data_IF_857786435996
#
_entry.id   IF_857786435996
#
_cell.length_a   1.000
_cell.length_b   1.000
_cell.length_c   1.000
_cell.angle_alpha   90.00
_cell.angle_beta   90.00
_cell.angle_gamma   90.00
#
_symmetry.space_group_name_H-M   'P 1'
#
loop_
_entity.id
_entity.type
_entity.pdbx_description
1 polymer ?
#
# COMPACT_ATOMS: atom_id res chain seq x y z
N UNK A 1 4.00 -3.56 -24.29
CA UNK A 1 4.82 -4.48 -23.41
C UNK A 1 5.36 -5.36 -23.99
N UNK A 2 6.78 -4.91 -23.58
CA UNK A 2 8.15 -5.15 -23.94
C UNK A 2 9.32 -4.48 -23.14
N UNK A 3 8.81 -4.37 -22.25
CA UNK A 3 9.86 -4.32 -21.07
C UNK A 3 9.50 -5.44 -20.05
N UNK A 4 9.95 -6.41 -19.75
CA UNK A 4 9.87 -8.06 -18.76
C UNK A 4 10.73 -7.07 -17.14
N UNK A 5 10.78 -6.20 -17.25
CA UNK A 5 11.76 -5.83 -15.75
C UNK A 5 10.15 -4.95 -15.43
N UNK A 6 9.72 -3.93 -16.28
CA UNK A 6 8.72 -2.89 -15.85
C UNK A 6 7.74 -3.95 -15.25
N UNK A 7 7.32 -4.95 -15.71
CA UNK A 7 6.52 -6.05 -15.58
C UNK A 7 7.06 -6.18 -13.81
N UNK A 8 8.01 -6.51 -13.59
CA UNK A 8 8.16 -7.32 -12.43
C UNK A 8 8.14 -6.25 -11.56
N UNK A 9 8.53 -4.66 -11.73
CA UNK A 9 8.71 -3.19 -10.73
C UNK A 9 7.45 -3.30 -9.96
N UNK A 10 6.35 -3.35 -11.01
CA UNK A 10 4.68 -3.75 -10.19
C UNK A 10 4.89 -4.16 -9.10
N UNK A 11 5.18 -5.34 -9.00
CA UNK A 11 4.88 -6.25 -7.92
C UNK A 11 5.97 -6.25 -6.92
N UNK A 12 7.16 -5.69 -7.26
CA UNK A 12 8.00 -6.03 -6.29
C UNK A 12 8.28 -5.74 -4.89
N UNK A 13 7.10 -4.93 -4.43
CA UNK A 13 7.21 -4.97 -3.24
C UNK A 13 5.72 -5.38 -2.72
N UNK A 14 4.80 -6.15 -3.33
CA UNK A 14 3.69 -6.82 -2.96
C UNK A 14 4.11 -8.61 -2.77
N UNK A 15 4.80 -8.76 -4.02
CA UNK A 15 4.86 -10.41 -3.79
C UNK A 15 6.04 -10.95 -2.52
N UNK A 16 6.88 -10.33 -2.00
CA UNK A 16 7.64 -10.93 -0.92
C UNK A 16 6.62 -11.32 0.01
N UNK A 17 5.36 -10.43 0.07
CA UNK A 17 4.31 -11.19 1.88
C UNK A 17 3.88 -12.18 1.13
N UNK A 18 3.19 -12.10 0.12
CA UNK A 18 2.43 -13.35 -0.50
C UNK A 18 2.93 -14.48 -0.04
N UNK A 19 4.15 -14.83 -0.33
CA UNK A 19 5.17 -15.68 -0.39
C UNK A 19 5.39 -15.73 0.91
N UNK A 20 5.46 -15.30 1.96
CA UNK A 20 6.28 -15.25 3.24
C UNK A 20 4.79 -15.59 4.40
N UNK A 21 3.70 -15.27 3.68
CA UNK A 21 2.41 -15.35 4.30
C UNK A 21 1.95 -14.65 5.39
N UNK A 22 2.62 -13.62 5.41
CA UNK A 22 2.23 -12.09 6.34
C UNK A 22 0.87 -11.34 5.79
N UNK A 23 0.67 -10.73 6.91
CA UNK A 23 -0.82 -10.02 6.84
C UNK A 23 -0.27 -8.38 6.13
N UNK A 24 -0.96 -8.01 5.12
CA UNK A 24 -0.57 -6.54 4.59
C UNK A 24 -1.56 -6.02 4.67
N UNK A 25 -1.50 -4.92 4.50
CA UNK A 25 -2.51 -3.48 3.87
C UNK A 25 -1.56 -2.42 3.21
N UNK A 26 -2.57 -1.93 2.13
CA UNK A 26 -2.45 -0.98 1.44
C UNK A 26 -3.31 0.24 1.71
N UNK A 27 -2.81 1.36 2.02
CA UNK A 27 -3.87 2.70 2.20
C UNK A 27 -3.05 3.65 1.19
N UNK A 28 -3.61 5.35 1.10
CA UNK A 28 -3.28 6.26 0.85
C UNK A 28 -2.17 7.42 1.55
N UNK A 29 -1.30 7.22 1.15
CA UNK A 29 -0.31 7.81 1.53
C UNK A 29 0.43 9.39 1.24
N UNK A 30 -0.42 9.85 -0.12
CA UNK A 30 -0.08 10.93 -0.84
C UNK A 30 -0.28 11.24 -2.26
N UNK A 31 -0.26 12.09 -2.81
CA UNK A 31 -0.48 12.47 -4.15
C UNK A 31 1.16 13.09 -5.02
N UNK A 32 1.34 12.48 -6.31
CA UNK A 32 2.39 13.03 -7.01
C UNK A 32 2.03 12.99 -8.57
N UNK A 33 2.19 14.41 -8.81
CA UNK A 33 1.75 14.13 -10.41
C UNK A 33 0.25 13.99 -10.61
N UNK A 34 -0.74 14.61 -9.55
CA UNK A 34 -2.08 14.25 -9.48
C UNK A 34 -2.35 12.79 -9.61
N UNK A 35 -1.48 11.72 -9.72
CA UNK A 35 -1.55 10.63 -9.51
C UNK A 35 -1.28 9.63 -7.72
N UNK A 36 -2.34 9.10 -7.34
CA UNK A 36 -2.24 8.84 -5.74
C UNK A 36 -0.99 7.60 -5.55
N UNK A 37 -0.58 7.43 -4.51
CA UNK A 37 0.24 6.89 -4.51
C UNK A 37 0.12 6.36 -2.76
N UNK A 38 0.27 4.63 -2.67
CA UNK A 38 -0.16 3.76 -1.69
C UNK A 38 1.17 3.74 -0.87
N UNK A 39 0.54 3.12 0.37
CA UNK A 39 2.13 3.08 1.22
C UNK A 39 1.16 1.80 1.47
N UNK A 40 2.29 0.46 1.74
CA UNK A 40 2.13 -0.74 2.43
C UNK A 40 2.25 -1.18 3.78
N UNK A 41 2.22 -1.50 4.69
CA UNK A 41 1.95 -2.08 6.07
C UNK A 41 2.55 -3.05 6.04
N UNK A 42 2.52 -3.63 6.95
CA UNK A 42 3.33 -5.41 6.79
C UNK A 42 3.46 -5.95 8.10
N UNK A 43 2.56 -6.95 8.60
CA UNK A 43 2.21 -7.38 9.95
C UNK A 43 3.11 -8.38 9.95
N UNK A 44 3.26 -9.00 11.32
CA UNK A 44 3.79 -10.55 12.09
C UNK A 44 2.47 -11.27 11.48
N UNK A 45 3.12 -12.81 11.58
CA UNK A 45 1.59 -13.13 11.26
C UNK A 45 0.75 -13.63 12.05
N UNK A 46 -0.70 -13.55 11.79
CA UNK A 46 -1.67 -13.81 12.60
C UNK A 46 -2.01 -11.75 13.42
N UNK A 47 -1.04 -11.21 13.15
CA UNK A 47 -1.16 -10.04 13.69
C UNK A 47 -1.86 -8.77 12.82
N UNK A 48 -3.08 -9.25 12.19
CA UNK A 48 -3.84 -8.25 11.33
C UNK A 48 -4.53 -7.07 12.58
N UNK A 49 -4.76 -7.26 13.56
CA UNK A 49 -5.15 -6.19 14.73
C UNK A 49 -4.31 -5.02 14.34
N UNK A 50 -2.87 -5.36 14.95
CA UNK A 50 -1.92 -4.24 14.54
C UNK A 50 -1.74 -3.76 13.07
N UNK A 51 -2.02 -4.22 12.31
CA UNK A 51 -2.03 -3.41 10.83
C UNK A 51 -2.98 -2.48 10.61
N UNK A 52 -4.08 -2.88 11.08
CA UNK A 52 -5.41 -2.34 11.30
C UNK A 52 -5.52 -1.32 12.04
N UNK A 53 -5.06 -1.06 13.51
CA UNK A 53 -4.68 -0.15 14.10
C UNK A 53 -3.64 1.31 13.63
N UNK A 54 -2.64 0.75 13.59
CA UNK A 54 -1.23 1.51 12.80
C UNK A 54 -2.42 1.78 11.26
N UNK A 55 -3.08 1.38 10.33
CA UNK A 55 -3.72 1.94 8.99
C UNK A 55 -4.55 3.29 9.47
N UNK A 56 -5.62 2.73 10.39
CA UNK A 56 -6.38 3.49 11.28
C UNK A 56 -5.97 4.76 12.19
N UNK A 57 -4.53 4.75 12.52
CA UNK A 57 -4.04 5.67 13.42
C UNK A 57 -3.17 6.68 12.23
N UNK A 58 -2.99 6.05 10.80
CA UNK A 58 -2.25 6.87 9.95
C UNK A 58 -3.59 7.75 9.07
N UNK A 59 -4.72 7.23 9.56
CA UNK A 59 -5.92 7.58 8.27
C UNK A 59 -6.36 8.69 9.16
N UNK A 60 -6.20 8.58 9.81
CA UNK A 60 -7.12 9.69 11.26
C UNK A 60 -5.76 10.95 11.16
N UNK A 61 -4.99 10.45 11.34
CA UNK A 61 -3.59 11.87 10.73
C UNK A 61 -3.35 12.29 9.74
N UNK A 62 -4.31 12.00 8.61
CA UNK A 62 -4.02 12.26 6.99
C UNK A 62 -5.45 12.72 6.92
N UNK A 63 -5.48 13.15 5.79
CA UNK A 63 -6.74 13.49 4.80
C UNK A 63 -6.86 12.89 3.24
N UNK A 64 -5.57 12.01 2.87
CA UNK A 64 -5.39 11.87 1.75
C UNK A 64 -6.75 10.61 1.05
N UNK A 65 -7.35 10.16 2.17
CA UNK A 65 -8.75 9.39 1.58
C UNK A 65 -9.83 10.58 1.21
N UNK A 66 -9.43 11.62 1.07
CA UNK A 66 -11.05 12.48 0.75
C UNK A 66 -10.78 12.87 -0.39
N UNK A 67 -9.31 13.04 -0.82
CA UNK A 67 -8.85 13.84 -2.09
C UNK A 67 -9.03 12.58 -3.39
N UNK A 68 -9.62 13.25 -4.39
CA UNK A 68 -10.04 11.88 -5.54
C UNK A 68 -9.02 12.50 -7.07
N UNK A 69 -8.61 11.72 -7.32
CA UNK A 69 -8.14 12.01 -8.71
C UNK A 69 -9.00 13.08 -9.52
N UNK A 70 -8.48 13.82 -10.84
CA UNK A 70 -8.84 14.15 -11.73
C UNK A 70 -9.21 13.15 -12.76
N UNK A 71 -10.36 12.65 -12.97
CA UNK A 71 -10.61 11.69 -14.57
C UNK A 71 -10.23 11.99 -15.45
#
# INVERSE_FOLDING_TARGET
VDDPLAMKLADVCTIPVNIAGLPALSLPCGFQDGLPIGMQIIGKPWDEATVLRVAYAYEQATSWRQQKPAL
#
